data_IF_554402318157
#
_entry.id   IF_554402318157
#
_cell.length_a   1.000
_cell.length_b   1.000
_cell.length_c   1.000
_cell.angle_alpha   90.00
_cell.angle_beta   90.00
_cell.angle_gamma   90.00
#
_symmetry.space_group_name_H-M   'P 1'
#
loop_
_entity.id
_entity.type
_entity.pdbx_description
1 polymer ?
#
# COMPACT_ATOMS: atom_id res chain seq x y z
N UNK A 1 19.11 -23.52 6.44
CA UNK A 1 18.98 -21.95 7.10
C UNK A 1 18.20 -21.38 5.74
N UNK A 2 19.16 -21.05 5.14
CA UNK A 2 19.19 -19.73 4.03
C UNK A 2 17.88 -20.02 2.79
N UNK A 3 17.75 -21.70 2.15
CA UNK A 3 16.90 -22.13 1.72
C UNK A 3 15.11 -22.28 2.35
N UNK A 4 14.78 -22.19 3.74
CA UNK A 4 13.96 -21.97 4.53
C UNK A 4 13.46 -20.54 4.49
N UNK A 5 14.35 -19.62 4.48
CA UNK A 5 14.05 -18.10 4.59
C UNK A 5 13.73 -18.02 3.15
N UNK A 6 14.21 -18.54 2.15
CA UNK A 6 13.93 -18.63 0.92
C UNK A 6 12.17 -18.50 0.64
N UNK A 7 12.14 -19.60 1.02
CA UNK A 7 10.34 -20.65 0.60
C UNK A 7 9.70 -19.38 1.53
N UNK A 8 9.96 -18.82 2.65
CA UNK A 8 9.32 -17.80 3.58
C UNK A 8 9.03 -16.80 2.28
N UNK A 9 10.16 -16.60 2.17
CA UNK A 9 9.84 -15.10 1.73
C UNK A 9 9.11 -14.97 -0.08
N UNK A 10 9.55 -16.26 -0.85
CA UNK A 10 8.42 -16.52 -1.61
C UNK A 10 7.12 -16.61 -1.74
N UNK A 11 6.67 -17.06 -0.43
CA UNK A 11 5.81 -17.29 0.02
C UNK A 11 4.70 -16.26 0.32
N UNK A 12 5.52 -15.46 1.64
CA UNK A 12 5.58 -13.95 1.64
C UNK A 12 4.81 -12.87 0.40
N UNK A 13 5.53 -13.35 -0.10
CA UNK A 13 5.59 -12.17 -1.35
C UNK A 13 4.28 -12.26 -2.40
N UNK A 14 3.93 -13.66 -2.58
CA UNK A 14 2.85 -14.69 -3.42
C UNK A 14 1.64 -14.22 -2.52
N UNK A 15 1.35 -14.47 -1.32
CA UNK A 15 0.19 -14.17 -0.44
C UNK A 15 0.34 -12.49 -0.25
N UNK A 16 1.39 -12.31 0.44
CA UNK A 16 0.82 -10.89 0.97
C UNK A 16 1.13 -9.47 0.74
N UNK A 17 1.96 -9.18 -0.14
CA UNK A 17 2.77 -8.32 -1.02
C UNK A 17 1.85 -8.11 -1.95
N UNK A 18 0.96 -8.82 -2.43
CA UNK A 18 0.11 -8.49 -3.67
C UNK A 18 -1.23 -8.29 -2.94
N UNK A 19 -1.85 -8.39 -1.79
CA UNK A 19 -2.92 -8.18 -1.12
C UNK A 19 -2.71 -6.78 -0.65
N UNK A 20 -1.34 -7.02 0.22
CA UNK A 20 -1.09 -5.29 0.76
C UNK A 20 -0.84 -4.53 -0.69
N UNK A 21 -0.44 -4.66 -1.70
CA UNK A 21 -0.98 -3.66 -2.89
C UNK A 21 -1.72 -2.71 -3.38
N UNK A 22 -3.08 -4.32 -3.38
CA UNK A 22 -4.20 -3.94 -3.62
C UNK A 22 -4.68 -2.99 -2.20
N UNK A 23 -4.68 -3.14 -1.56
CA UNK A 23 -5.27 -2.31 -0.12
C UNK A 23 -4.65 -1.10 -0.36
N UNK A 24 -3.53 -0.63 -0.59
CA UNK A 24 -2.64 0.49 -0.45
C UNK A 24 -2.83 1.33 -1.39
N UNK A 25 -4.09 0.87 -2.50
CA UNK A 25 -4.71 1.51 -4.22
C UNK A 25 -6.18 1.69 -3.25
N UNK A 26 -6.56 0.80 -2.69
CA UNK A 26 -7.97 1.20 -2.46
C UNK A 26 -8.76 1.69 -1.22
N UNK A 27 -7.42 1.96 -0.27
CA UNK A 27 -7.52 3.32 0.80
C UNK A 27 -7.53 4.47 0.34
N UNK A 28 -6.33 5.09 -0.11
CA UNK A 28 -6.68 6.21 -0.75
C UNK A 28 -7.96 6.32 -1.76
N UNK A 29 -8.65 5.46 -2.68
CA UNK A 29 -10.01 5.55 -3.53
C UNK A 29 -10.77 6.15 -2.34
N UNK A 30 -11.04 4.75 -1.55
CA UNK A 30 -12.21 5.20 -0.74
C UNK A 30 -12.10 6.37 0.40
N UNK A 31 -10.81 6.85 0.69
CA UNK A 31 -10.65 8.18 1.38
C UNK A 31 -11.21 9.23 0.96
N UNK A 32 -10.64 8.91 -0.48
CA UNK A 32 -11.34 10.42 -1.55
C UNK A 32 -12.23 10.71 -1.81
N UNK A 33 -13.45 8.49 -2.41
CA UNK A 33 -14.49 9.26 -1.96
C UNK A 33 -15.38 9.65 -0.77
N UNK A 34 -14.92 8.95 0.32
CA UNK A 34 -15.66 9.47 1.76
C UNK A 34 -15.13 10.77 1.65
N UNK A 35 -14.10 11.48 1.98
CA UNK A 35 -14.09 13.10 1.32
C UNK A 35 -14.75 13.42 0.64
N UNK A 36 -15.36 13.39 -0.65
CA UNK A 36 -15.78 13.73 -1.41
C UNK A 36 -17.31 13.92 -1.21
N UNK A 37 -17.81 12.90 -0.39
CA UNK A 37 -19.47 12.70 0.50
C UNK A 37 -19.60 13.46 1.68
N UNK A 38 -18.62 14.22 2.16
CA UNK A 38 -18.59 15.55 3.13
C UNK A 38 -18.54 16.34 3.30
N UNK A 39 -20.05 16.71 3.23
CA UNK A 39 -20.71 18.40 4.03
C UNK A 39 -19.51 18.78 4.75
N UNK A 40 -18.83 20.04 4.32
CA UNK A 40 -18.07 21.07 5.33
C UNK A 40 -16.62 20.63 5.12
N UNK A 41 -15.66 22.13 5.35
CA UNK A 41 -13.94 21.99 4.78
C UNK A 41 -13.22 21.46 5.94
N UNK A 42 -13.43 21.78 6.37
CA UNK A 42 -12.60 20.86 7.85
C UNK A 42 -12.40 18.85 7.64
N UNK A 43 -13.37 18.60 7.82
CA UNK A 43 -13.52 16.86 7.61
C UNK A 43 -13.13 16.84 6.01
N UNK A 44 -12.90 17.44 4.61
CA UNK A 44 -12.45 17.04 4.05
C UNK A 44 -10.79 17.64 3.64
N UNK A 45 -10.56 18.19 4.05
CA UNK A 45 -8.92 18.50 4.40
C UNK A 45 -8.38 17.35 5.34
N UNK A 46 -8.88 17.14 5.89
CA UNK A 46 -8.56 16.33 7.24
C UNK A 46 -8.41 14.86 6.42
N UNK A 47 -9.28 14.27 5.66
CA UNK A 47 -9.36 12.95 4.90
C UNK A 47 -8.34 13.58 3.54
N UNK A 48 -7.92 14.41 2.89
CA UNK A 48 -7.19 15.11 2.23
C UNK A 48 -5.48 14.70 2.78
N UNK A 49 -5.23 15.18 4.18
CA UNK A 49 -3.79 15.23 4.90
C UNK A 49 -4.08 13.01 5.10
N UNK A 50 -5.21 12.43 5.64
CA UNK A 50 -4.73 11.08 5.89
C UNK A 50 -4.39 10.36 4.62
N UNK A 51 -4.93 10.67 3.39
CA UNK A 51 -4.64 9.98 2.49
C UNK A 51 -3.75 10.52 1.69
N UNK A 52 -2.88 11.27 2.00
CA UNK A 52 -1.62 11.91 1.52
C UNK A 52 -0.62 11.44 2.04
N UNK A 53 -0.81 10.95 3.65
CA UNK A 53 -0.19 10.54 4.97
C UNK A 53 0.40 9.02 4.78
N UNK A 54 -1.52 8.27 3.45
CA UNK A 54 -1.28 7.02 3.58
C UNK A 54 -0.30 7.04 2.34
N UNK A 55 -0.54 7.89 1.11
CA UNK A 55 0.70 7.54 0.36
C UNK A 55 1.59 7.62 0.25
N UNK A 56 2.40 8.33 1.22
CA UNK A 56 3.73 8.87 1.95
C UNK A 56 4.22 7.41 2.06
N UNK A 57 3.47 6.89 3.05
CA UNK A 57 3.83 6.08 4.22
C UNK A 57 4.12 4.66 3.05
N UNK A 58 3.24 4.16 1.95
CA UNK A 58 3.26 2.74 1.36
C UNK A 58 3.55 3.24 0.29
N UNK A 59 4.07 4.23 -0.37
CA UNK A 59 5.00 4.27 -1.62
C UNK A 59 5.68 3.67 -1.57
N UNK A 60 6.78 3.23 -1.20
CA UNK A 60 7.69 2.67 -1.24
C UNK A 60 7.71 1.47 -1.71
N UNK A 61 6.28 0.40 -1.08
CA UNK A 61 6.16 -0.81 -1.41
C UNK A 61 6.13 -1.36 -3.03
N UNK A 62 5.23 -0.16 -4.13
CA UNK A 62 5.95 -0.54 -4.99
C UNK A 62 6.78 -0.91 -5.84
N UNK A 63 7.59 0.40 -5.37
CA UNK A 63 9.21 0.06 -6.17
C UNK A 63 9.93 -1.18 -5.34
N UNK A 64 9.82 -1.45 -4.13
CA UNK A 64 9.99 -2.56 -3.13
C UNK A 64 9.63 -3.82 -3.90
N UNK A 65 8.22 -3.85 -4.53
CA UNK A 65 8.01 -4.93 -5.23
C UNK A 65 8.70 -5.46 -6.47
N UNK A 66 8.92 -4.59 -7.03
CA UNK A 66 9.46 -4.14 -8.36
C UNK A 66 10.87 -4.42 -8.41
N UNK A 67 11.67 -4.10 -6.93
CA UNK A 67 12.95 -4.48 -7.00
C UNK A 67 13.14 -6.23 -6.85
N UNK A 68 11.72 -6.59 -5.95
CA UNK A 68 12.02 -7.89 -5.66
C UNK A 68 11.73 -8.87 -6.76
N UNK A 69 10.55 -8.54 -7.90
CA UNK A 69 10.83 -8.70 -8.81
C UNK A 69 12.12 -8.98 -9.98
N UNK A 70 12.51 -7.74 -9.79
CA UNK A 70 13.92 -7.43 -10.68
C UNK A 70 15.33 -8.07 -10.40
N UNK A 71 15.65 -8.43 -8.77
CA UNK A 71 16.84 -8.77 -8.40
C UNK A 71 16.74 -9.81 -7.17
N UNK A 72 15.20 -10.20 -6.91
CA UNK A 72 14.82 -10.97 -5.69
C UNK A 72 15.01 -12.50 -5.90
N UNK A 73 16.00 -12.63 -6.92
CA UNK A 73 16.17 -14.35 -7.50
C UNK A 73 17.48 -14.75 -7.09
#
# INVERSE_FOLDING_TARGET
>A
MIEYLFITSHFFYSHYVKYILMIEILCPILGITLASFRKSGTQKIIAIILNSLYFILFSSLAPFNLWILTFGT
#
